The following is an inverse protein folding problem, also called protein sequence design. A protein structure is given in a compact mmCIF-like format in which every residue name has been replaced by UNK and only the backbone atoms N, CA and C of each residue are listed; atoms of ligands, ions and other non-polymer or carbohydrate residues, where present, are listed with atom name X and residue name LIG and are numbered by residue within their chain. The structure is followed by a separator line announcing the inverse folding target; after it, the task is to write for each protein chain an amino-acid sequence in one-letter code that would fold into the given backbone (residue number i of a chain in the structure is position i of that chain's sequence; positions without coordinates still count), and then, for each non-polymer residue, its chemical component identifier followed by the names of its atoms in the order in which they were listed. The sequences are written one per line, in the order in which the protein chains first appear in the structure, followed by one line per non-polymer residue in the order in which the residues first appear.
data_IF_302363683626
#
_entry.id   IF_302363683626
#
_cell.length_a   1.000
_cell.length_b   1.000
_cell.length_c   1.000
_cell.angle_alpha   90.00
_cell.angle_beta   90.00
_cell.angle_gamma   90.00
#
_symmetry.space_group_name_H-M   'P 1'
#
loop_
_entity.id
_entity.type
_entity.pdbx_description
1 polymer ?
#
# COMPACT_ATOMS: atom_id res chain seq x y z
N UNK A 1 -83.32 4.90 -21.37
CA UNK A 1 -83.68 4.35 -22.24
C UNK A 1 -81.92 2.86 -22.45
N UNK A 2 -82.34 2.24 -22.72
CA UNK A 2 -81.34 0.98 -23.41
C UNK A 2 -80.31 1.10 -23.90
N UNK A 3 -79.04 0.52 -23.79
CA UNK A 3 -79.26 -0.90 -23.98
C UNK A 3 -77.45 -1.46 -23.48
N UNK A 4 -77.34 -2.67 -22.84
CA UNK A 4 -76.70 -3.32 -22.92
C UNK A 4 -75.61 -3.70 -24.31
N UNK A 5 -74.69 -4.08 -24.03
CA UNK A 5 -74.12 -4.89 -25.20
C UNK A 5 -72.81 -5.78 -24.66
N UNK A 6 -72.58 -6.46 -24.37
CA UNK A 6 -71.57 -7.55 -23.58
C UNK A 6 -70.66 -8.09 -24.88
N UNK A 7 -69.16 -7.71 -24.59
CA UNK A 7 -67.95 -8.19 -25.77
C UNK A 7 -67.18 -9.09 -25.21
N UNK A 8 -67.64 -10.30 -25.79
CA UNK A 8 -66.97 -11.50 -25.53
C UNK A 8 -65.46 -11.50 -25.04
N UNK A 9 -64.70 -12.48 -23.85
CA UNK A 9 -63.78 -12.76 -23.58
C UNK A 9 -63.14 -13.86 -24.66
N UNK A 10 -62.09 -13.57 -25.81
CA UNK A 10 -61.11 -14.58 -26.30
C UNK A 10 -60.13 -14.72 -25.26
N UNK A 11 -59.74 -16.18 -24.81
CA UNK A 11 -58.68 -16.62 -23.89
C UNK A 11 -58.15 -16.82 -24.89
N UNK A 12 -56.58 -16.03 -24.86
CA UNK A 12 -55.81 -16.85 -25.80
C UNK A 12 -54.77 -17.02 -24.79
N UNK A 13 -54.55 -18.44 -24.32
CA UNK A 13 -53.25 -18.89 -23.77
C UNK A 13 -52.04 -18.54 -24.99
N UNK A 14 -50.83 -17.65 -23.85
CA UNK A 14 -49.32 -17.96 -24.57
C UNK A 14 -49.03 -18.48 -23.18
N UNK A 15 -48.26 -19.93 -23.33
CA UNK A 15 -47.57 -20.53 -22.05
C UNK A 15 -46.70 -20.08 -22.32
N UNK A 16 -46.01 -19.57 -21.12
CA UNK A 16 -44.89 -19.40 -20.29
C UNK A 16 -43.57 -19.69 -20.92
N UNK A 17 -42.29 -18.90 -21.65
CA UNK A 17 -41.15 -19.23 -21.29
C UNK A 17 -40.45 -18.39 -20.75
N UNK A 18 -40.17 -17.94 -19.50
CA UNK A 18 -39.20 -17.54 -18.63
C UNK A 18 -38.04 -18.19 -18.87
N UNK A 19 -37.27 -17.94 -20.25
CA UNK A 19 -35.61 -18.26 -19.88
C UNK A 19 -35.44 -17.60 -18.13
N UNK A 20 -34.97 -18.77 -17.55
CA UNK A 20 -34.69 -18.51 -16.32
C UNK A 20 -32.83 -18.39 -16.73
N UNK A 21 -32.76 -17.29 -17.20
CA UNK A 21 -31.31 -16.86 -16.89
C UNK A 21 -31.08 -16.92 -15.52
N UNK A 22 -30.19 -18.05 -15.02
CA UNK A 22 -28.99 -17.91 -13.72
C UNK A 22 -28.22 -16.62 -13.50
N UNK A 23 -28.26 -15.98 -12.79
CA UNK A 23 -27.29 -14.85 -12.91
C UNK A 23 -25.73 -15.81 -11.83
N UNK A 24 -25.24 -16.44 -13.32
CA UNK A 24 -23.84 -16.61 -12.73
C UNK A 24 -23.19 -15.59 -11.55
N UNK A 25 -24.00 -14.40 -11.15
CA UNK A 25 -23.08 -14.14 -10.37
C UNK A 25 -22.49 -14.88 -9.13
N UNK A 26 -20.57 -15.40 -9.63
CA UNK A 26 -20.38 -15.92 -8.54
C UNK A 26 -19.86 -14.34 -7.69
N UNK A 27 -20.43 -14.20 -6.80
CA UNK A 27 -20.40 -13.09 -5.89
C UNK A 27 -18.66 -13.12 -5.39
N UNK A 28 -17.67 -12.56 -6.32
CA UNK A 28 -16.34 -12.82 -5.43
C UNK A 28 -16.88 -11.91 -4.21
N UNK A 29 -16.66 -12.88 -3.43
CA UNK A 29 -16.45 -12.39 -1.62
C UNK A 29 -15.06 -11.89 -1.41
N UNK A 30 -15.33 -10.56 -1.38
CA UNK A 30 -13.81 -10.02 -1.45
C UNK A 30 -13.26 -10.17 0.36
N UNK A 31 -14.26 -10.84 1.25
CA UNK A 31 -14.02 -10.57 2.60
C UNK A 31 -13.56 -11.53 3.40
N UNK A 32 -12.91 -12.74 2.98
CA UNK A 32 -12.33 -13.85 3.19
C UNK A 32 -10.93 -14.37 3.05
N UNK A 33 -10.25 -13.64 2.52
CA UNK A 33 -8.67 -13.24 2.39
C UNK A 33 -7.69 -12.19 3.78
N UNK A 34 -8.17 -12.42 4.76
CA UNK A 34 -7.16 -11.93 5.86
C UNK A 34 -5.65 -12.54 6.03
N UNK A 35 -5.31 -12.51 5.17
CA UNK A 35 -4.01 -13.37 5.19
C UNK A 35 -2.94 -13.14 5.91
N UNK A 36 -2.62 -13.50 7.05
CA UNK A 36 -1.96 -12.99 8.21
C UNK A 36 -0.54 -12.90 7.39
N UNK A 37 -0.18 -11.54 7.23
CA UNK A 37 0.87 -11.27 6.76
C UNK A 37 2.14 -11.86 8.08
N UNK A 38 3.20 -12.64 7.75
CA UNK A 38 3.81 -13.08 8.85
C UNK A 38 5.26 -12.21 8.40
N UNK A 39 5.53 -11.30 9.87
CA UNK A 39 6.92 -10.61 9.45
C UNK A 39 7.73 -10.87 8.29
N UNK A 40 8.17 -9.68 7.51
CA UNK A 40 9.31 -10.11 6.45
C UNK A 40 9.07 -11.04 5.61
N UNK A 41 7.42 -11.79 5.06
CA UNK A 41 7.59 -12.26 3.85
C UNK A 41 7.43 -11.23 3.10
N UNK A 42 6.74 -10.14 2.79
CA UNK A 42 6.59 -9.15 2.26
C UNK A 42 8.35 -8.38 1.60
N UNK A 43 9.30 -8.44 2.16
CA UNK A 43 10.94 -8.24 2.42
C UNK A 43 11.36 -9.00 0.85
N UNK A 44 10.81 -10.35 0.98
CA UNK A 44 11.29 -11.29 0.53
C UNK A 44 10.18 -11.53 -1.41
N UNK A 45 9.32 -10.81 -0.92
CA UNK A 45 8.54 -10.93 -2.11
C UNK A 45 8.89 -9.68 -3.11
N UNK A 46 9.67 -8.41 -2.14
CA UNK A 46 9.41 -7.50 -2.61
C UNK A 46 11.02 -7.22 -3.60
N UNK A 47 11.80 -8.31 -3.85
CA UNK A 47 12.87 -8.98 -4.67
C UNK A 47 13.82 -7.61 -4.45
N UNK A 48 14.11 -7.36 -3.18
CA UNK A 48 15.14 -7.00 -2.19
C UNK A 48 16.41 -8.00 -2.13
N UNK A 49 17.70 -7.42 -2.25
CA UNK A 49 18.47 -8.65 -2.17
C UNK A 49 18.36 -8.65 -0.26
N UNK A 50 19.25 -9.88 -0.32
CA UNK A 50 19.05 -10.43 1.37
C UNK A 50 20.36 -9.75 2.40
N UNK A 51 20.98 -9.10 1.83
CA UNK A 51 22.37 -8.38 2.20
C UNK A 51 21.57 -6.94 2.79
N UNK A 52 20.43 -6.50 2.06
CA UNK A 52 19.67 -5.40 2.72
C UNK A 52 18.53 -5.56 3.59
N UNK A 53 17.78 -6.84 3.56
CA UNK A 53 16.84 -7.45 4.81
C UNK A 53 17.73 -7.05 6.03
N UNK A 54 18.78 -7.16 6.24
CA UNK A 54 19.72 -7.74 7.58
C UNK A 54 19.65 -6.26 7.97
N UNK A 55 20.12 -5.02 7.39
CA UNK A 55 20.40 -4.06 7.90
C UNK A 55 19.40 -3.10 8.96
N UNK A 56 19.84 -2.80 9.87
CA UNK A 56 19.23 -2.03 10.76
C UNK A 56 18.82 -0.57 10.54
N UNK A 57 17.81 -0.38 10.26
CA UNK A 57 17.05 0.98 10.48
C UNK A 57 16.33 2.07 11.02
N UNK A 58 17.18 3.33 11.53
CA UNK A 58 16.30 4.23 12.40
C UNK A 58 14.85 5.15 11.96
N UNK A 59 13.68 4.76 13.04
CA UNK A 59 12.67 5.35 13.08
C UNK A 59 12.85 6.52 13.66
N UNK A 60 12.76 7.53 13.37
CA UNK A 60 13.04 8.94 13.69
C UNK A 60 11.54 10.09 13.15
N UNK A 61 11.70 11.13 14.40
CA UNK A 61 11.06 12.31 13.59
C UNK A 61 11.73 13.34 13.67
N UNK A 62 12.10 14.38 12.34
CA UNK A 62 13.43 15.23 12.33
C UNK A 62 13.16 15.95 12.96
N UNK A 63 14.14 16.40 13.96
CA UNK A 63 14.39 18.11 14.20
C UNK A 63 14.15 19.16 13.77
N UNK A 64 13.38 20.42 14.18
CA UNK A 64 13.50 21.33 13.37
C UNK A 64 15.02 21.68 12.95
N UNK A 65 14.95 22.51 12.06
CA UNK A 65 16.23 23.33 11.40
C UNK A 65 16.74 24.11 12.15
N UNK A 66 17.58 24.26 12.68
CA UNK A 66 17.92 24.89 13.95
C UNK A 66 17.95 26.53 13.34
N UNK A 67 18.84 26.45 12.12
CA UNK A 67 18.61 28.30 11.78
C UNK A 67 17.28 28.72 11.14
N UNK A 68 15.64 27.87 10.90
CA UNK A 68 14.83 28.19 10.45
C UNK A 68 13.52 28.43 11.54
N UNK A 69 12.42 29.24 11.54
CA UNK A 69 11.57 29.21 12.20
C UNK A 69 10.12 28.25 12.38
N UNK A 70 9.93 27.97 10.96
CA UNK A 70 9.39 27.46 10.28
C UNK A 70 8.84 25.78 11.11
N UNK A 71 7.82 25.47 10.83
CA UNK A 71 7.58 24.10 11.92
C UNK A 71 6.56 23.24 10.60
N UNK A 72 6.72 23.33 9.81
CA UNK A 72 6.07 23.11 8.93
C UNK A 72 6.18 21.53 7.89
N UNK A 73 7.51 21.01 8.52
CA UNK A 73 8.50 19.66 8.61
C UNK A 73 8.31 18.83 9.44
N UNK A 74 7.78 19.75 10.64
CA UNK A 74 7.43 18.47 11.98
C UNK A 74 6.67 17.53 11.86
N UNK A 75 6.82 16.42 13.30
CA UNK A 75 5.83 15.82 12.77
C UNK A 75 5.27 14.43 11.91
N UNK A 76 6.56 14.57 10.98
CA UNK A 76 6.55 13.58 10.24
C UNK A 76 7.48 12.53 10.63
N UNK A 77 7.02 11.44 10.47
CA UNK A 77 7.61 10.22 10.66
C UNK A 77 8.96 9.52 9.59
N UNK A 78 10.70 9.16 9.86
CA UNK A 78 10.85 8.90 9.04
C UNK A 78 11.47 7.87 9.23
N UNK A 79 12.06 6.76 8.11
CA UNK A 79 12.79 5.86 8.52
C UNK A 79 14.06 5.67 7.33
N UNK A 80 14.62 5.97 8.60
CA UNK A 80 16.09 6.00 8.05
C UNK A 80 17.41 4.63 7.78
N UNK A 81 18.24 4.57 6.67
CA UNK A 81 19.46 3.77 6.46
C UNK A 81 20.38 3.99 6.71
N UNK A 82 21.29 3.36 7.76
CA UNK A 82 22.46 3.88 8.22
C UNK A 82 23.14 3.72 6.73
N UNK A 83 23.88 4.18 5.77
CA UNK A 83 24.67 4.46 5.08
C UNK A 83 26.23 4.67 5.52
N UNK A 84 27.21 4.22 5.19
CA UNK A 84 28.42 4.29 5.85
C UNK A 84 29.36 4.84 4.78
N UNK A 85 28.82 4.09 3.63
CA UNK A 85 30.28 4.36 2.22
C UNK A 85 29.96 5.49 1.11
N UNK A 86 30.96 6.47 1.54
CA UNK A 86 30.50 7.42 0.69
C UNK A 86 32.43 7.78 -0.06
N UNK A 87 32.42 7.68 -0.93
CA UNK A 87 34.10 8.33 -1.44
C UNK A 87 34.33 9.48 -2.36
N UNK A 88 34.56 9.88 -2.69
CA UNK A 88 35.15 11.07 -3.69
C UNK A 88 35.67 10.19 -5.30
N UNK A 89 34.66 10.73 -6.66
CA UNK A 89 34.76 10.49 -7.79
C UNK A 89 36.27 10.65 -8.28
N UNK A 90 37.35 9.66 -8.66
CA UNK A 90 38.94 10.13 -8.91
C UNK A 90 38.82 11.40 -10.14
N UNK A 91 37.72 11.60 -11.31
CA UNK A 91 37.96 12.16 -12.20
C UNK A 91 37.22 13.94 -12.00
N UNK A 92 36.25 13.59 -11.44
CA UNK A 92 35.02 14.94 -10.90
C UNK A 92 35.36 15.24 -9.95
N UNK A 93 35.82 14.59 -8.85
CA UNK A 93 35.39 14.73 -7.14
C UNK A 93 33.89 14.85 -6.71
N UNK A 94 33.00 14.57 -7.56
CA UNK A 94 31.75 13.86 -6.74
C UNK A 94 31.71 12.89 -6.16
N UNK A 95 30.92 13.64 -4.54
CA UNK A 95 30.35 12.29 -4.17
C UNK A 95 29.54 10.93 -4.46
N UNK A 96 30.36 10.12 -4.73
CA UNK A 96 29.90 8.53 -5.29
C UNK A 96 29.96 8.01 -3.86
N UNK A 97 28.24 6.73 -4.21
CA UNK A 97 28.51 5.74 -3.25
C UNK A 97 27.46 4.38 -4.15
N UNK A 98 27.71 3.50 -3.45
CA UNK A 98 27.30 2.11 -3.63
C UNK A 98 25.93 1.66 -2.91
N UNK A 99 25.71 2.27 -2.20
CA UNK A 99 24.25 1.99 -1.49
C UNK A 99 23.20 2.46 -2.56
N UNK A 100 22.38 1.43 -2.67
CA UNK A 100 20.91 1.61 -3.41
C UNK A 100 19.81 2.51 -2.37
N UNK A 101 20.34 2.49 -1.18
CA UNK A 101 19.57 2.86 0.07
C UNK A 101 19.68 3.89 0.59
N UNK A 102 20.73 4.75 0.48
CA UNK A 102 20.98 6.03 0.39
C UNK A 102 20.59 7.50 0.89
N UNK A 103 19.71 7.49 -0.41
CA UNK A 103 18.37 8.32 -0.71
C UNK A 103 17.10 8.13 -0.09
N UNK A 104 17.04 6.58 -0.37
CA UNK A 104 15.50 6.27 -0.16
C UNK A 104 14.95 6.64 1.07
N UNK A 105 15.59 7.03 1.98
CA UNK A 105 15.23 6.81 3.40
C UNK A 105 14.50 8.27 3.64
N UNK A 106 15.54 9.00 2.98
CA UNK A 106 15.32 10.57 3.28
C UNK A 106 14.35 11.31 2.67
N UNK A 107 13.97 10.78 1.11
CA UNK A 107 13.19 11.38 0.37
C UNK A 107 11.99 10.72 -0.15
N UNK A 108 11.76 9.44 0.11
CA UNK A 108 10.85 9.01 0.04
C UNK A 108 9.44 8.33 0.78
N UNK A 109 10.48 7.72 2.05
CA UNK A 109 9.68 7.16 3.19
C UNK A 109 9.37 7.83 4.81
N UNK A 110 8.25 8.54 4.45
CA UNK A 110 7.53 9.23 4.82
C UNK A 110 6.35 9.30 5.50
N UNK A 111 5.97 8.65 7.08
CA UNK A 111 4.77 8.37 7.16
C UNK A 111 4.36 9.28 8.54
N UNK A 112 3.08 9.47 8.90
CA UNK A 112 2.30 10.13 9.82
C UNK A 112 2.62 9.86 11.01
N UNK A 113 2.33 8.58 11.63
CA UNK A 113 2.68 8.27 12.38
C UNK A 113 3.68 6.79 12.81
N UNK A 114 4.55 6.47 14.07
CA UNK A 114 4.98 6.03 14.48
C UNK A 114 4.91 4.33 13.67
N UNK A 115 3.54 4.31 14.89
CA UNK A 115 3.48 2.91 14.55
C UNK A 115 3.13 2.46 13.23
N UNK A 116 3.30 3.21 12.09
CA UNK A 116 2.52 3.28 10.56
C UNK A 116 4.36 2.83 10.41
N UNK A 117 5.14 3.22 10.43
CA UNK A 117 6.73 3.57 10.36
C UNK A 117 7.69 2.45 10.78
N UNK A 118 6.53 2.10 12.06
CA UNK A 118 7.56 0.43 13.01
C UNK A 118 6.84 -1.18 11.88
N UNK A 119 5.44 -0.75 11.73
CA UNK A 119 4.44 -1.53 11.20
C UNK A 119 5.13 -1.90 9.59
N UNK A 120 5.04 -0.48 9.19
CA UNK A 120 6.15 -0.88 7.84
C UNK A 120 7.59 -1.66 7.69
N UNK A 121 8.39 -1.66 8.75
CA UNK A 121 9.82 -2.02 8.87
C UNK A 121 9.45 -3.59 9.07
N UNK A 122 8.49 -3.87 10.02
CA UNK A 122 7.95 -5.75 10.61
C UNK A 122 7.30 -6.10 9.41
N UNK A 123 6.86 -5.56 8.52
CA UNK A 123 6.20 -6.01 7.41
C UNK A 123 7.15 -6.35 6.22
N UNK A 124 8.28 -5.68 6.58
CA UNK A 124 9.74 -6.27 5.47
C UNK A 124 10.60 -6.48 6.22
N UNK A 125 10.67 -6.80 7.26
CA UNK A 125 11.09 -7.50 8.42
C UNK A 125 12.94 -6.71 8.10
N UNK A 126 12.51 -5.75 8.16
CA UNK A 126 14.26 -4.92 9.11
C UNK A 126 14.09 -4.96 10.45
N UNK A 127 14.92 -5.28 11.03
CA UNK A 127 15.32 -4.67 12.77
C UNK A 127 15.59 -3.02 12.43
N UNK A 128 14.67 -2.31 13.75
CA UNK A 128 14.23 -1.42 13.47
C UNK A 128 14.74 -0.80 15.09
N UNK A 129 15.43 0.85 15.47
CA UNK A 129 15.12 0.94 16.70
C UNK A 129 14.75 2.37 16.57
N UNK A 130 13.69 3.44 17.40
CA UNK A 130 13.09 4.23 17.30
C UNK A 130 13.68 5.29 18.33
#
# INVERSE_FOLDING_TARGET
MASSLQRLRHSFSMNSCRLAISPFSKAFSTDDSLVEIKPGEIGIVSGIPKEHLRRKVLIFSPARTATQQGSGKLGRWKINFLSTQKWENPLMGWTSTGDPYAHVGDSAMSFETQEAASAFAERHGWEYTV
#
